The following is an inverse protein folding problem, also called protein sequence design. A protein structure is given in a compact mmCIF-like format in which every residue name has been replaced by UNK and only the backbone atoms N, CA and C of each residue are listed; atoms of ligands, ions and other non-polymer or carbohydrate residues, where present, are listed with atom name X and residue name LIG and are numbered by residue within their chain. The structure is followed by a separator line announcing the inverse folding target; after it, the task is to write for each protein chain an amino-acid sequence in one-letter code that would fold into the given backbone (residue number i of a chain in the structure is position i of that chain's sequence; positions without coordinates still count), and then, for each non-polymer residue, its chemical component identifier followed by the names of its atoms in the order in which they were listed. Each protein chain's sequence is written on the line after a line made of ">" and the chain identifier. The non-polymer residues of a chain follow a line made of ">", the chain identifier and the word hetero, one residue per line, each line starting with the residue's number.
data_IF_318277201476
#
_entry.id   IF_318277201476
#
_cell.length_a   1.000
_cell.length_b   1.000
_cell.length_c   1.000
_cell.angle_alpha   90.00
_cell.angle_beta   90.00
_cell.angle_gamma   90.00
#
_symmetry.space_group_name_H-M   'P 1'
#
loop_
_entity.id
_entity.type
_entity.pdbx_description
1 polymer ?
#
# COMPACT_ATOMS: atom_id res chain seq x y z
N UNK A 1 -16.75 5.03 10.13
CA UNK A 1 -15.59 5.60 9.23
C UNK A 1 -14.85 4.42 8.25
N UNK A 2 -14.84 4.19 7.32
CA UNK A 2 -14.36 3.49 6.49
C UNK A 2 -12.59 3.36 6.66
N UNK A 3 -12.11 2.06 6.82
CA UNK A 3 -10.64 1.79 6.99
C UNK A 3 -11.05 0.21 6.20
N UNK A 4 -9.85 0.03 5.06
CA UNK A 4 -9.62 -1.48 4.49
C UNK A 4 -8.41 -0.84 4.11
N UNK A 5 -7.54 -2.74 3.81
CA UNK A 5 -6.79 -2.77 3.09
C UNK A 5 -7.01 -4.01 1.85
N UNK A 6 -7.11 -3.85 0.85
CA UNK A 6 -7.35 -4.65 -0.02
C UNK A 6 -5.98 -5.18 -0.85
N UNK A 7 -5.77 -6.37 -1.50
CA UNK A 7 -5.01 -6.67 -2.46
C UNK A 7 -5.66 -7.48 -3.64
N UNK A 8 -5.15 -7.07 -4.58
CA UNK A 8 -5.55 -7.67 -6.08
C UNK A 8 -4.39 -8.45 -6.36
N UNK A 9 -4.93 -9.47 -6.68
CA UNK A 9 -3.54 -10.55 -7.61
C UNK A 9 -3.20 -10.21 -8.70
N UNK A 10 -1.84 -9.98 -9.02
CA UNK A 10 -1.76 -10.35 -10.61
C UNK A 10 -1.99 -10.98 -11.20
N UNK A 11 -2.67 -10.45 -12.97
CA UNK A 11 -3.22 -10.71 -13.71
C UNK A 11 -2.10 -10.81 -15.14
N UNK A 12 -2.38 -11.48 -16.10
CA UNK A 12 -1.09 -11.69 -17.25
C UNK A 12 -1.25 -9.85 -18.19
N UNK A 13 0.02 -9.52 -17.81
CA UNK A 13 0.17 -8.15 -18.57
C UNK A 13 0.13 -6.71 -16.80
N UNK A 14 -0.35 -7.50 -15.86
CA UNK A 14 -0.85 -6.59 -14.94
C UNK A 14 -0.28 -6.59 -13.45
N UNK A 15 0.45 -6.23 -12.46
CA UNK A 15 1.41 -6.51 -11.60
C UNK A 15 -0.02 -6.59 -10.47
N UNK A 16 0.23 -7.15 -9.44
CA UNK A 16 -0.89 -7.23 -8.19
C UNK A 16 -0.37 -5.93 -7.36
N UNK A 17 -1.90 -5.56 -6.77
CA UNK A 17 -1.97 -4.01 -6.27
C UNK A 17 -2.23 -4.33 -5.05
N UNK A 18 -1.50 -3.82 -3.61
CA UNK A 18 -2.26 -3.22 -2.43
C UNK A 18 -3.07 -1.65 -2.50
N UNK A 19 -3.99 -1.97 -1.72
CA UNK A 19 -4.44 -0.37 -1.59
C UNK A 19 -5.13 -0.20 -0.55
N UNK A 20 -4.98 0.89 0.42
CA UNK A 20 -5.08 1.24 1.65
C UNK A 20 -6.05 2.64 2.08
N UNK A 21 -6.68 2.38 2.92
CA UNK A 21 -7.27 3.92 3.14
C UNK A 21 -7.66 3.48 4.56
N UNK A 22 -7.50 4.68 4.92
CA UNK A 22 -7.31 5.73 6.54
C UNK A 22 -8.00 6.91 6.39
N UNK A 23 -9.04 7.16 7.29
CA UNK A 23 -9.60 8.49 7.94
C UNK A 23 -8.31 9.10 7.97
N UNK A 24 -8.39 10.40 6.98
CA UNK A 24 -7.46 11.50 7.31
C UNK A 24 -6.52 11.17 6.44
N UNK A 25 -5.98 10.10 6.34
CA UNK A 25 -4.67 9.67 4.71
C UNK A 25 -5.27 9.80 3.38
N UNK A 26 -6.40 9.38 3.60
CA UNK A 26 -7.24 9.07 2.10
C UNK A 26 -6.63 7.77 1.80
N UNK A 27 -7.05 7.49 0.16
CA UNK A 27 -5.96 6.29 -0.17
C UNK A 27 -4.70 6.63 -0.39
N UNK A 28 -3.81 5.10 -0.03
CA UNK A 28 -2.68 4.97 -0.83
C UNK A 28 -2.85 3.47 -2.33
N UNK A 29 -1.85 3.31 -2.41
CA UNK A 29 -2.12 2.69 -3.37
C UNK A 29 -0.54 1.97 -4.07
N UNK A 30 0.59 0.98 -4.10
CA UNK A 30 1.40 0.12 -4.76
C UNK A 30 1.28 -0.98 -5.32
N UNK A 31 1.86 -1.11 -6.21
CA UNK A 31 2.11 -2.46 -6.78
C UNK A 31 3.32 -3.60 -5.68
N UNK A 32 3.03 -4.66 -5.78
CA UNK A 32 3.22 -5.81 -4.30
C UNK A 32 3.88 -6.83 -5.39
N UNK A 33 5.44 -7.56 -4.87
CA UNK A 33 5.48 -8.46 -5.28
C UNK A 33 4.60 -10.04 -5.23
N UNK A 34 5.15 -11.10 -5.51
CA UNK A 34 4.44 -12.60 -5.47
C UNK A 34 4.41 -12.74 -3.72
N UNK A 35 5.06 -12.29 -2.96
CA UNK A 35 5.59 -12.81 -1.46
C UNK A 35 4.91 -11.33 -0.54
N UNK A 36 4.24 -10.08 -1.32
CA UNK A 36 3.60 -9.19 -0.93
C UNK A 36 4.42 -7.80 -0.43
N UNK A 37 5.54 -7.66 -0.61
CA UNK A 37 6.79 -6.75 -0.17
C UNK A 37 6.18 -5.82 -1.20
N UNK A 38 6.04 -4.22 -1.05
CA UNK A 38 5.86 -3.58 -1.42
C UNK A 38 7.01 -2.74 -3.13
N UNK A 39 6.91 -3.35 -4.21
CA UNK A 39 7.73 -2.54 -5.57
C UNK A 39 7.77 -1.76 -5.49
N UNK A 40 8.93 -0.89 -5.76
CA UNK A 40 9.33 0.44 -5.72
C UNK A 40 10.57 0.54 -7.69
N UNK A 41 9.45 1.40 -8.10
CA UNK A 41 10.59 1.02 -9.59
C UNK A 41 11.25 2.01 -9.70
N UNK A 42 12.31 2.09 -10.53
CA UNK A 42 13.93 2.45 -10.38
C UNK A 42 13.23 4.27 -10.81
N UNK A 43 12.04 4.53 -12.05
CA UNK A 43 11.90 5.67 -12.01
C UNK A 43 11.58 6.43 -10.40
N UNK A 44 10.84 5.58 -9.77
CA UNK A 44 10.17 6.13 -8.44
C UNK A 44 11.50 6.36 -7.80
N UNK A 45 12.60 6.07 -7.84
CA UNK A 45 13.54 5.85 -7.14
C UNK A 45 14.35 6.89 -7.46
N UNK A 46 14.60 7.21 -9.09
CA UNK A 46 15.36 8.74 -9.14
C UNK A 46 14.15 9.58 -9.08
N UNK A 47 13.30 9.54 -9.28
CA UNK A 47 12.59 11.10 -8.77
C UNK A 47 12.57 11.00 -7.60
N UNK A 48 12.37 10.00 -6.42
CA UNK A 48 12.63 10.50 -4.81
C UNK A 48 14.32 10.94 -4.61
N UNK A 49 14.96 10.42 -5.27
CA UNK A 49 16.50 11.29 -5.20
C UNK A 49 16.57 12.38 -5.94
N UNK A 50 16.17 12.54 -6.96
CA UNK A 50 16.53 13.65 -7.48
C UNK A 50 15.43 15.35 -6.65
N UNK A 51 14.23 14.67 -6.00
CA UNK A 51 13.52 15.64 -5.53
C UNK A 51 14.28 16.01 -3.55
N UNK A 52 14.78 14.89 -3.31
CA UNK A 52 15.10 15.47 -1.98
C UNK A 52 15.95 16.20 -1.36
N UNK A 53 15.63 16.69 -0.55
CA UNK A 53 16.77 17.95 0.25
C UNK A 53 17.55 17.65 1.29
N UNK A 54 18.16 16.18 1.14
CA UNK A 54 19.03 15.69 1.88
C UNK A 54 18.52 14.04 2.79
N UNK A 55 19.33 13.72 3.38
CA UNK A 55 19.07 11.95 4.09
C UNK A 55 17.70 11.85 4.64
N UNK A 56 17.19 13.46 5.04
CA UNK A 56 15.95 12.99 5.99
C UNK A 56 14.53 13.02 5.26
N UNK A 57 14.60 14.01 4.47
CA UNK A 57 13.63 13.89 3.59
C UNK A 57 13.07 13.16 2.40
N UNK A 58 14.97 12.52 1.83
CA UNK A 58 14.67 11.26 1.12
C UNK A 58 14.29 10.20 2.17
N UNK A 59 14.63 9.50 3.76
CA UNK A 59 14.07 8.63 4.23
C UNK A 59 12.20 9.13 4.40
N UNK A 60 11.96 10.33 4.75
CA UNK A 60 10.41 10.32 5.12
C UNK A 60 9.56 10.53 3.23
N UNK A 61 9.86 10.60 2.51
CA UNK A 61 9.46 9.66 1.30
C UNK A 61 9.41 8.75 0.78
N UNK A 62 10.57 7.83 1.67
CA UNK A 62 10.46 6.63 1.63
C UNK A 62 9.38 5.76 2.19
N UNK A 63 9.16 6.23 3.57
CA UNK A 63 7.96 5.82 4.35
C UNK A 63 6.82 6.54 3.84
N UNK A 64 6.47 7.35 2.96
CA UNK A 64 5.80 7.76 1.92
C UNK A 64 5.12 6.64 0.78
N UNK A 65 6.22 6.61 0.48
CA UNK A 65 6.21 5.31 -0.75
C UNK A 65 5.82 3.95 -0.36
N UNK A 66 6.34 4.00 0.84
CA UNK A 66 6.09 2.40 1.25
C UNK A 66 4.42 2.26 2.10
N UNK A 67 4.00 3.55 2.27
CA UNK A 67 2.65 3.39 3.05
C UNK A 67 2.44 3.14 4.44
N UNK A 68 3.68 3.48 5.37
CA UNK A 68 4.24 3.27 6.76
C UNK A 68 2.95 4.31 7.10
N UNK A 69 1.93 5.35 7.23
CA UNK A 69 1.35 5.93 7.72
C UNK A 69 0.08 4.91 7.66
N UNK A 70 -0.41 4.18 6.84
CA UNK A 70 -1.38 3.75 6.86
C UNK A 70 -1.22 2.02 6.93
N UNK A 71 -0.13 1.07 7.23
CA UNK A 71 0.18 0.36 7.70
C UNK A 71 0.07 0.44 9.41
N UNK A 72 0.49 1.66 9.94
CA UNK A 72 0.54 2.32 11.47
C UNK A 72 -1.14 2.32 11.81
N UNK A 73 -2.33 2.98 10.80
CA UNK A 73 -2.98 3.00 11.23
C UNK A 73 -4.13 1.78 10.68
N UNK A 74 -3.81 0.81 10.30
CA UNK A 74 -4.52 -0.56 10.10
C UNK A 74 -4.31 -1.60 10.83
N UNK A 75 -2.58 -1.51 11.63
CA UNK A 75 -2.39 -2.58 12.20
C UNK A 75 -3.38 -2.80 13.56
N UNK A 76 -3.71 -2.33 14.31
CA UNK A 76 -4.78 -1.99 14.94
C UNK A 76 -6.17 -3.40 14.67
N UNK A 77 -6.16 -2.97 13.33
CA UNK A 77 -7.51 -3.71 12.75
C UNK A 77 -7.10 -5.39 12.01
N UNK A 78 -6.05 -5.73 11.82
CA UNK A 78 -5.08 -6.76 11.12
C UNK A 78 -5.88 -7.85 12.08
N UNK A 79 -5.32 -7.67 13.49
CA UNK A 79 -5.54 -8.98 14.64
C UNK A 79 -7.42 -9.14 14.55
N UNK A 80 -8.35 -8.25 14.10
CA UNK A 80 -9.55 -8.39 13.92
C UNK A 80 -9.98 -9.28 12.95
N UNK A 81 -9.17 -9.42 11.91
CA UNK A 81 -9.35 -10.14 10.70
C UNK A 81 -9.12 -11.93 11.62
N UNK A 82 -8.15 -12.20 12.11
CA UNK A 82 -8.22 -13.94 12.55
C UNK A 82 -9.59 -14.47 13.15
N UNK A 83 -10.39 -14.80 11.81
CA UNK A 83 -11.67 -14.97 12.40
C UNK A 83 -12.57 -14.32 11.71
N UNK A 84 -12.33 -13.17 11.42
CA UNK A 84 -13.41 -12.11 10.70
C UNK A 84 -14.15 -12.72 9.30
N UNK A 85 -15.07 -12.94 8.77
CA UNK A 85 -15.27 -13.24 7.54
C UNK A 85 -15.00 -12.71 6.15
N UNK A 86 -13.62 -12.61 5.77
CA UNK A 86 -13.64 -12.51 4.43
C UNK A 86 -14.55 -12.08 3.45
N UNK A 87 -15.15 -10.90 3.00
CA UNK A 87 -16.02 -10.35 2.48
C UNK A 87 -15.01 -10.81 0.90
N UNK A 88 -15.38 -11.21 0.08
CA UNK A 88 -15.28 -11.69 -0.84
C UNK A 88 -15.65 -10.32 -2.29
N UNK A 89 -15.70 -9.48 -2.07
CA UNK A 89 -16.26 -8.09 -3.29
C UNK A 89 -16.04 -9.31 -5.16
N UNK A 90 -16.98 -9.91 -5.16
CA UNK A 90 -16.98 -10.96 -6.03
C UNK A 90 -17.84 -9.70 -7.46
N UNK A 91 -17.66 -9.78 -8.66
CA UNK A 91 -17.63 -8.94 -9.92
C UNK A 91 -19.06 -9.72 -9.72
N UNK A 92 -20.21 -8.54 -9.95
CA UNK A 92 -21.13 -8.49 -10.69
C UNK A 92 -21.53 -7.81 -11.85
N UNK A 93 -21.42 -8.62 -12.84
CA UNK A 93 -21.76 -8.30 -14.31
C UNK A 93 -21.97 -9.70 -15.31
#
# INVERSE_FOLDING_TARGET
>A
MLRFEVTEDPSPGVDGQRFCHAPGLGLWRACTSANGDIVVSEDQLRTLAANAKGPEAFAHRVDQLLGAAWDDALEPFRRAGDGAPVTWLHRVG
#
